data_IF_562481133843
#
_entry.id   IF_562481133843
#
_cell.length_a   1.000
_cell.length_b   1.000
_cell.length_c   1.000
_cell.angle_alpha   90.00
_cell.angle_beta   90.00
_cell.angle_gamma   90.00
#
_symmetry.space_group_name_H-M   'P 1'
#
loop_
_entity.id
_entity.type
_entity.pdbx_description
1 polymer ?
#
# COMPACT_ATOMS: atom_id res chain seq x y z
N UNK A 1 -64.48 -5.97 -17.31
CA UNK A 1 -63.26 -6.48 -17.46
C UNK A 1 -62.59 -5.31 -17.46
N UNK A 2 -61.61 -4.89 -15.87
CA UNK A 2 -61.24 -3.90 -15.34
C UNK A 2 -59.70 -3.97 -16.38
N UNK A 3 -59.82 -3.09 -17.14
CA UNK A 3 -58.41 -2.76 -17.97
C UNK A 3 -57.54 -2.17 -17.07
N UNK A 4 -56.89 -2.39 -16.39
CA UNK A 4 -55.35 -1.91 -15.29
C UNK A 4 -54.40 -0.87 -16.37
N UNK A 5 -54.49 -0.15 -16.12
CA UNK A 5 -53.67 0.57 -16.74
C UNK A 5 -51.98 0.35 -16.13
N UNK A 6 -51.11 0.41 -16.95
CA UNK A 6 -49.93 0.09 -16.66
C UNK A 6 -49.09 0.90 -16.17
N UNK A 7 -48.40 0.46 -15.25
CA UNK A 7 -47.61 1.29 -14.29
C UNK A 7 -46.37 1.84 -15.07
N UNK A 8 -45.64 2.98 -15.06
CA UNK A 8 -44.01 3.14 -15.28
C UNK A 8 -43.22 2.04 -14.07
N UNK A 9 -43.39 1.92 -12.98
CA UNK A 9 -42.97 1.02 -12.03
C UNK A 9 -42.71 -0.40 -12.80
N UNK A 10 -43.74 -0.89 -13.34
CA UNK A 10 -43.97 -2.38 -13.88
C UNK A 10 -42.61 -2.71 -15.09
N UNK A 11 -42.96 -1.49 -15.94
CA UNK A 11 -41.99 -1.42 -17.11
C UNK A 11 -40.67 -0.99 -16.73
N UNK A 12 -40.05 -0.23 -15.54
CA UNK A 12 -38.96 0.03 -14.97
C UNK A 12 -38.26 -1.36 -14.24
N UNK A 13 -39.10 -2.43 -13.68
CA UNK A 13 -38.59 -3.70 -13.01
C UNK A 13 -38.34 -4.67 -14.45
N UNK A 14 -39.15 -4.69 -15.02
CA UNK A 14 -38.69 -5.63 -16.54
C UNK A 14 -37.68 -5.17 -17.46
N UNK A 15 -37.39 -3.96 -17.80
CA UNK A 15 -36.16 -3.40 -18.22
C UNK A 15 -34.78 -3.74 -17.12
N UNK A 16 -35.09 -3.09 -15.84
CA UNK A 16 -33.68 -3.54 -15.05
C UNK A 16 -33.68 -5.22 -15.05
N UNK A 17 -34.71 -6.33 -14.92
CA UNK A 17 -34.47 -7.45 -15.30
C UNK A 17 -34.01 -7.98 -16.64
N UNK A 18 -34.21 -7.34 -18.09
CA UNK A 18 -33.35 -7.57 -18.88
C UNK A 18 -31.79 -7.32 -18.50
N UNK A 19 -31.68 -5.97 -18.35
CA UNK A 19 -29.94 -5.58 -18.34
C UNK A 19 -29.62 -6.29 -17.62
N UNK A 20 -30.36 -6.61 -16.34
CA UNK A 20 -29.59 -7.73 -15.62
C UNK A 20 -28.70 -9.15 -16.01
N UNK A 21 -30.02 -9.86 -17.33
CA UNK A 21 -29.03 -10.87 -18.33
C UNK A 21 -28.65 -10.29 -19.18
N UNK A 22 -28.17 -8.88 -19.46
CA UNK A 22 -27.14 -8.34 -20.61
C UNK A 22 -27.21 -8.58 -21.95
N UNK A 23 -28.93 -8.10 -21.94
CA UNK A 23 -29.87 -8.42 -22.97
C UNK A 23 -30.04 -6.62 -23.41
N UNK A 24 -30.40 -6.17 -24.37
CA UNK A 24 -31.10 -4.97 -24.85
C UNK A 24 -32.52 -5.16 -24.29
N UNK A 25 -33.07 -3.83 -23.64
CA UNK A 25 -34.40 -4.02 -23.34
C UNK A 25 -34.98 -2.72 -24.55
N UNK A 26 -35.38 -3.57 -25.33
CA UNK A 26 -36.14 -3.51 -26.58
C UNK A 26 -37.60 -3.55 -26.26
N UNK A 27 -37.93 -2.02 -26.72
CA UNK A 27 -39.97 -2.29 -26.47
C UNK A 27 -40.63 -3.65 -26.47
N UNK A 28 -40.62 -4.53 -27.23
CA UNK A 28 -40.88 -6.01 -27.30
C UNK A 28 -40.22 -6.61 -26.30
N UNK A 29 -39.14 -6.47 -26.12
CA UNK A 29 -38.61 -7.65 -24.64
C UNK A 29 -39.30 -7.41 -23.79
N UNK A 30 -39.11 -6.15 -23.48
CA UNK A 30 -39.92 -5.33 -22.23
C UNK A 30 -41.48 -6.20 -21.97
N UNK A 31 -41.73 -6.25 -23.45
CA UNK A 31 -43.55 -6.54 -23.35
C UNK A 31 -43.63 -7.92 -22.78
N UNK A 32 -42.72 -8.88 -23.45
CA UNK A 32 -42.65 -9.77 -23.18
C UNK A 32 -42.41 -10.70 -21.62
N UNK A 33 -41.07 -9.75 -21.48
CA UNK A 33 -40.74 -9.85 -19.56
C UNK A 33 -42.09 -9.68 -19.17
N UNK A 34 -43.10 -8.60 -19.27
CA UNK A 34 -44.43 -8.31 -18.89
C UNK A 34 -45.75 -9.11 -18.65
N UNK A 35 -45.03 -10.11 -19.32
CA UNK A 35 -46.20 -11.17 -20.02
C UNK A 35 -47.56 -10.33 -20.76
N UNK A 36 -46.24 -10.02 -22.31
CA UNK A 36 -47.03 -9.65 -23.22
C UNK A 36 -48.53 -8.71 -23.12
N UNK A 37 -48.14 -8.09 -21.66
CA UNK A 37 -49.42 -7.22 -21.39
C UNK A 37 -48.69 -5.37 -21.68
N UNK A 38 -49.47 -4.57 -22.53
CA UNK A 38 -49.85 -3.02 -22.48
C UNK A 38 -49.11 -2.78 -24.08
N UNK A 39 -49.51 -1.62 -24.59
CA UNK A 39 -49.36 -1.13 -25.84
C UNK A 39 -47.85 -0.81 -25.92
N UNK A 40 -47.48 -1.33 -27.02
CA UNK A 40 -46.28 -0.63 -27.76
C UNK A 40 -45.83 0.95 -27.37
N UNK A 41 -46.63 1.71 -27.72
CA UNK A 41 -46.71 2.87 -27.43
C UNK A 41 -46.64 3.44 -25.87
N UNK A 42 -46.89 3.17 -24.95
CA UNK A 42 -46.91 3.34 -23.84
C UNK A 42 -45.84 2.99 -22.93
N UNK A 43 -45.08 1.67 -23.62
CA UNK A 43 -44.16 1.09 -22.72
C UNK A 43 -42.86 1.92 -23.50
N UNK A 44 -42.75 2.38 -25.01
CA UNK A 44 -42.21 3.45 -25.47
C UNK A 44 -41.82 4.50 -24.96
N UNK A 45 -43.36 5.25 -24.19
CA UNK A 45 -43.23 6.12 -23.83
C UNK A 45 -42.41 6.29 -21.93
N UNK A 46 -42.56 5.06 -21.22
CA UNK A 46 -42.24 4.61 -20.13
C UNK A 46 -40.61 4.33 -20.14
N UNK A 47 -40.53 3.88 -21.08
CA UNK A 47 -38.75 3.88 -22.10
C UNK A 47 -38.13 5.06 -21.60
N UNK A 48 -38.70 6.01 -22.89
CA UNK A 48 -38.38 6.96 -23.05
C UNK A 48 -38.10 7.98 -21.54
N UNK A 49 -38.78 8.15 -20.92
CA UNK A 49 -38.84 8.47 -19.19
C UNK A 49 -38.31 8.45 -18.26
N UNK A 50 -37.59 6.84 -18.30
CA UNK A 50 -36.77 6.45 -17.16
C UNK A 50 -35.30 6.66 -17.95
N UNK A 51 -34.82 6.38 -19.13
CA UNK A 51 -33.81 6.83 -19.93
C UNK A 51 -33.27 8.39 -19.31
N UNK A 52 -34.59 9.31 -19.50
CA UNK A 52 -34.31 10.60 -19.24
C UNK A 52 -34.31 11.02 -17.78
N UNK A 53 -34.83 10.59 -16.73
CA UNK A 53 -34.70 10.21 -15.14
C UNK A 53 -33.25 9.85 -14.77
N UNK A 54 -33.01 8.79 -15.61
CA UNK A 54 -31.41 8.37 -15.21
C UNK A 54 -30.39 8.94 -16.12
N UNK A 55 -30.29 9.80 -16.95
CA UNK A 55 -29.79 10.56 -16.84
C UNK A 55 -29.41 12.03 -16.32
N UNK A 56 -30.81 12.48 -15.46
CA UNK A 56 -30.23 13.51 -15.12
C UNK A 56 -30.14 13.60 -13.54
N UNK A 57 -30.32 11.60 -13.37
CA UNK A 57 -29.82 11.43 -11.79
C UNK A 57 -28.20 11.13 -12.03
N UNK A 58 -27.39 10.90 -13.43
CA UNK A 58 -25.94 10.74 -13.26
C UNK A 58 -25.77 12.12 -13.58
N UNK A 59 -26.01 13.00 -13.91
CA UNK A 59 -25.52 14.68 -14.40
C UNK A 59 -25.47 15.14 -12.60
N UNK A 60 -26.55 14.49 -11.66
CA UNK A 60 -26.30 14.97 -10.72
C UNK A 60 -25.61 13.84 -9.81
N UNK A 61 -25.06 13.15 -9.96
CA UNK A 61 -24.49 11.94 -9.14
C UNK A 61 -22.71 12.69 -9.59
N UNK A 62 -22.65 12.99 -10.87
CA UNK A 62 -21.19 13.06 -11.08
C UNK A 62 -20.66 14.26 -10.91
N UNK A 63 -21.23 15.09 -10.35
CA UNK A 63 -20.46 16.30 -9.58
C UNK A 63 -20.40 15.73 -7.90
N UNK A 64 -20.96 14.78 -7.31
CA UNK A 64 -20.71 14.82 -6.03
C UNK A 64 -19.99 13.65 -6.04
N UNK A 65 -19.53 12.45 -6.71
CA UNK A 65 -18.40 11.20 -7.11
C UNK A 65 -17.42 11.91 -7.12
N UNK A 66 -17.26 13.51 -8.24
CA UNK A 66 -15.72 14.49 -8.20
C UNK A 66 -15.32 14.97 -6.74
N UNK A 67 -16.62 15.54 -6.20
CA UNK A 67 -16.28 16.11 -4.62
C UNK A 67 -15.97 15.08 -4.00
N UNK A 68 -16.32 14.12 -3.62
CA UNK A 68 -16.19 12.73 -2.82
C UNK A 68 -14.82 12.45 -3.52
N UNK A 69 -14.45 12.19 -4.41
CA UNK A 69 -12.87 11.74 -5.09
C UNK A 69 -11.96 12.84 -4.54
N UNK A 70 -12.27 14.08 -4.83
CA UNK A 70 -11.35 14.94 -4.20
C UNK A 70 -11.05 14.96 -3.19
N UNK A 71 -11.81 14.77 -2.12
CA UNK A 71 -11.52 14.97 -0.65
C UNK A 71 -11.03 13.47 -0.16
N UNK A 72 -11.27 12.37 -0.71
CA UNK A 72 -10.59 11.06 -0.37
C UNK A 72 -9.07 11.21 -1.26
N UNK A 73 -8.80 11.95 -2.14
CA UNK A 73 -7.70 12.17 -2.56
C UNK A 73 -6.50 12.83 -1.71
N UNK A 74 -7.52 13.84 -1.29
CA UNK A 74 -6.48 15.06 0.07
C UNK A 74 -6.55 14.11 1.71
N UNK A 75 -7.54 13.13 1.22
CA UNK A 75 -7.36 12.46 2.62
C UNK A 75 -5.97 11.30 2.73
N UNK A 76 -6.08 10.81 1.51
CA UNK A 76 -5.11 9.61 1.05
C UNK A 76 -3.64 10.37 1.12
N UNK A 77 -3.75 11.35 0.54
CA UNK A 77 -2.26 12.75 0.44
C UNK A 77 -1.40 12.93 2.02
N UNK A 78 -2.66 13.22 2.83
CA UNK A 78 -2.21 13.27 4.19
C UNK A 78 -1.74 12.17 5.04
N UNK A 79 -2.30 10.72 4.87
CA UNK A 79 -2.47 9.79 5.31
C UNK A 79 -0.58 9.09 4.85
N UNK A 80 -0.80 9.28 3.44
CA UNK A 80 0.78 9.16 3.24
C UNK A 80 2.13 9.96 3.61
N UNK A 81 1.79 11.70 4.07
CA UNK A 81 2.47 12.19 4.42
C UNK A 81 2.59 11.87 6.15
N UNK A 82 1.73 11.90 7.08
CA UNK A 82 1.97 11.12 8.10
C UNK A 82 2.20 10.19 8.17
N UNK A 83 2.49 8.76 6.81
CA UNK A 83 3.00 7.23 7.02
C UNK A 83 4.41 7.96 7.18
N UNK A 84 4.52 8.81 6.20
CA UNK A 84 5.86 8.96 6.20
C UNK A 84 7.02 9.33 7.03
N UNK A 85 5.91 10.31 8.15
CA UNK A 85 7.13 11.01 8.99
C UNK A 85 7.62 10.02 10.00
N UNK A 86 6.85 8.52 10.15
CA UNK A 86 7.14 7.82 11.47
C UNK A 86 8.56 7.02 10.30
N UNK A 87 9.03 6.81 9.47
CA UNK A 87 9.42 6.17 8.51
C UNK A 87 11.41 6.80 8.22
N UNK A 88 10.78 8.38 8.29
CA UNK A 88 11.94 9.35 7.70
C UNK A 88 12.63 9.16 9.37
N UNK A 89 12.00 9.16 10.27
CA UNK A 89 12.11 9.40 11.69
C UNK A 89 13.01 8.18 12.21
N UNK A 90 12.64 6.80 11.86
CA UNK A 90 13.13 5.41 12.03
C UNK A 90 14.66 5.33 10.88
N UNK A 91 14.53 5.85 10.01
CA UNK A 91 15.87 5.60 9.68
C UNK A 91 16.71 6.65 9.83
N UNK A 92 16.54 7.99 10.54
CA UNK A 92 17.36 8.96 10.87
C UNK A 92 18.23 8.09 12.10
N UNK A 93 17.13 7.33 12.61
CA UNK A 93 17.82 6.42 13.85
C UNK A 93 18.60 5.40 13.61
N UNK A 94 17.57 4.81 13.20
CA UNK A 94 19.19 3.52 12.35
C UNK A 94 20.13 4.19 11.64
N UNK A 95 20.32 4.91 11.07
CA UNK A 95 21.87 5.79 10.64
C UNK A 95 22.34 6.21 11.55
N UNK A 96 21.84 6.91 13.06
CA UNK A 96 22.23 7.54 13.96
C UNK A 96 23.13 6.63 14.42
N UNK A 97 23.03 5.39 15.10
CA UNK A 97 22.64 3.87 15.66
C UNK A 97 23.80 3.11 15.00
N UNK A 98 23.52 2.79 13.06
CA UNK A 98 24.78 2.94 12.87
C UNK A 98 26.18 2.94 12.87
N UNK A 99 26.40 4.77 12.52
CA UNK A 99 27.34 5.53 12.55
C UNK A 99 27.82 4.89 13.88
N UNK A 100 27.23 5.07 14.94
CA UNK A 100 27.81 4.83 16.54
C UNK A 100 28.48 3.42 16.22
N UNK A 101 27.65 2.67 15.91
CA UNK A 101 28.36 0.91 15.85
C UNK A 101 29.52 0.96 15.18
N UNK A 102 29.57 1.96 13.74
CA UNK A 102 30.37 1.94 13.13
C UNK A 102 31.93 2.18 13.37
N UNK A 103 31.96 3.76 14.70
CA UNK A 103 32.58 4.11 15.54
C UNK A 103 32.72 3.58 16.34
N UNK A 104 32.70 2.57 17.13
CA UNK A 104 32.93 1.44 18.18
C UNK A 104 33.69 0.90 17.59
N UNK A 105 33.61 0.01 16.78
CA UNK A 105 33.46 -1.17 15.49
C UNK A 105 35.49 -0.71 15.45
N UNK A 106 35.61 0.60 14.79
CA UNK A 106 36.52 1.36 14.58
C UNK A 106 37.25 1.61 15.81
N UNK A 107 37.22 1.87 16.66
CA UNK A 107 37.82 2.45 17.86
C UNK A 107 37.79 0.86 18.63
N UNK A 108 37.72 -0.33 18.98
CA UNK A 108 37.77 -1.68 19.14
C UNK A 108 38.99 -2.11 18.12
N UNK A 109 39.05 -2.12 16.65
CA UNK A 109 39.74 -2.49 15.77
C UNK A 109 40.92 -1.96 15.87
N UNK A 110 41.45 -0.55 16.41
CA UNK A 110 42.54 0.10 17.06
C UNK A 110 42.87 0.03 18.32
N UNK A 111 42.28 -0.43 19.35
CA UNK A 111 42.38 -0.77 20.29
C UNK A 111 43.30 -2.32 20.69
N UNK A 112 42.29 -2.97 19.60
CA UNK A 112 43.30 -4.65 19.36
C UNK A 112 44.31 -4.45 18.70
N UNK A 113 44.53 -3.57 17.77
CA UNK A 113 45.97 -3.63 16.98
C UNK A 113 46.53 -3.18 18.11
N UNK A 114 46.55 -2.17 18.29
CA UNK A 114 47.60 -1.47 19.72
C UNK A 114 47.82 -2.91 21.04
N UNK A 115 46.73 -3.50 21.30
CA UNK A 115 47.28 -4.58 22.34
C UNK A 115 48.06 -5.09 21.75
N UNK A 116 47.69 -6.17 20.60
CA UNK A 116 48.61 -6.69 19.80
C UNK A 116 50.03 -6.22 19.70
N UNK A 117 50.21 -5.25 18.92
CA UNK A 117 51.54 -4.56 18.81
C UNK A 117 52.56 -4.71 20.28
N UNK A 118 51.77 -4.53 21.87
CA UNK A 118 52.10 -4.27 22.88
C UNK A 118 52.46 -6.17 23.21
N UNK A 119 51.93 -7.19 22.96
CA UNK A 119 51.84 -8.41 23.29
C UNK A 119 52.84 -8.93 22.63
N UNK A 120 53.40 -8.35 21.00
CA UNK A 120 54.42 -8.57 20.10
C UNK A 120 55.60 -7.81 20.72
N UNK A 121 55.65 -6.94 21.04
CA UNK A 121 57.10 -5.92 21.70
C UNK A 121 57.20 -7.09 23.28
N UNK A 122 56.20 -7.34 24.24
CA UNK A 122 56.55 -8.20 25.41
C UNK A 122 57.33 -9.07 25.00
N UNK A 123 56.58 -10.17 24.32
CA UNK A 123 56.93 -11.64 23.94
C UNK A 123 58.22 -10.88 23.71
N UNK A 124 58.75 -10.49 22.50
CA UNK A 124 60.35 -10.33 22.10
C UNK A 124 61.24 -9.96 23.19
N UNK A 125 60.63 -9.01 24.23
CA UNK A 125 61.80 -8.88 24.99
C UNK A 125 61.84 -9.98 26.33
N UNK A 126 60.81 -10.34 26.65
CA UNK A 126 60.70 -11.81 27.14
C UNK A 126 60.98 -13.07 26.54
N UNK A 127 61.51 -13.28 25.82
CA UNK A 127 62.13 -13.91 24.57
C UNK A 127 64.18 -13.46 25.17
N UNK A 128 64.65 -12.16 24.82
CA UNK A 128 65.56 -11.59 24.89
C UNK A 128 66.11 -11.79 25.96
N UNK A 129 65.16 -11.27 26.91
CA UNK A 129 65.26 -11.88 29.05
C UNK A 129 65.88 -13.49 29.07
N UNK A 130 65.44 -14.33 28.63
CA UNK A 130 65.01 -15.95 28.39
C UNK A 130 66.24 -16.46 28.24
N UNK A 131 66.82 -15.77 26.89
CA UNK A 131 68.04 -16.18 26.48
C UNK A 131 69.68 -15.84 27.18
N UNK A 132 69.28 -14.32 27.57
CA UNK A 132 70.10 -13.77 28.67
C UNK A 132 70.42 -14.83 29.79
N UNK A 133 69.32 -15.02 30.43
CA UNK A 133 69.21 -15.63 31.53
C UNK A 133 69.84 -17.17 31.03
N UNK A 134 69.89 -17.75 29.96
CA UNK A 134 70.36 -19.08 29.81
C UNK A 134 71.79 -19.15 29.46
N UNK A 135 71.97 -17.92 28.73
CA UNK A 135 73.41 -17.96 28.83
C UNK A 135 74.07 -17.48 30.02
N UNK A 136 73.57 -16.53 30.64
CA UNK A 136 74.55 -16.70 32.49
C UNK A 136 74.43 -17.83 33.25
N UNK A 137 73.11 -18.50 32.93
CA UNK A 137 73.37 -19.26 33.84
C UNK A 137 73.75 -20.59 33.38
N UNK A 138 74.45 -20.72 31.94
CA UNK A 138 75.38 -21.70 31.47
C UNK A 138 76.95 -21.16 31.87
N UNK A 139 77.16 -19.84 31.68
CA UNK A 139 78.88 -19.26 32.47
C UNK A 139 79.00 -20.00 33.56
N UNK A 140 77.77 -20.21 34.54
CA UNK A 140 77.99 -19.92 35.93
C UNK A 140 78.25 -21.54 36.28
N UNK A 141 78.13 -22.28 35.57
CA UNK A 141 78.14 -23.92 35.57
C UNK A 141 79.71 -24.62 34.76
N UNK A 142 79.85 -23.59 34.47
CA UNK A 142 81.59 -23.99 33.86
C UNK A 142 82.53 -23.33 35.05
#
# INVERSE_FOLDING_TARGET
MARGGINKAVVQTARMAIIARGENPSIDAVRIEMGNTGSKTTIHRYLKELDESETRATITQAPIDDELGELVSRLAQRLKEKAQEPIDLAQAQFEQDKAALLGQLEALELAHSQLKQQFDIQAAALAEESAALQTASASLQT
#
